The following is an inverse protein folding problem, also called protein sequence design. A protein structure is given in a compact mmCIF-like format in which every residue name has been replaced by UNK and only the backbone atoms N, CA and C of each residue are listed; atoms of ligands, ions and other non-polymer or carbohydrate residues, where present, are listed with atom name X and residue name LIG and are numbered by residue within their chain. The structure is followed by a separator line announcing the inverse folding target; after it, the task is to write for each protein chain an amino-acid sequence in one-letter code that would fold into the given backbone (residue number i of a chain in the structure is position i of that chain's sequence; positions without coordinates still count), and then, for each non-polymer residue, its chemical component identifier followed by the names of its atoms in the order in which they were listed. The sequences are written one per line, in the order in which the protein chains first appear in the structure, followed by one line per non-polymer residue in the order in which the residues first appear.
data_IF_140460827152
#
_entry.id   IF_140460827152
#
_cell.length_a   1.000
_cell.length_b   1.000
_cell.length_c   1.000
_cell.angle_alpha   90.00
_cell.angle_beta   90.00
_cell.angle_gamma   90.00
#
_symmetry.space_group_name_H-M   'P 1'
#
loop_
_entity.id
_entity.type
_entity.pdbx_description
1 polymer ?
#
# COMPACT_ATOMS: atom_id res chain seq x y z
N UNK A 1 -15.08 -14.42 -1.72
CA UNK A 1 -16.07 -14.08 -2.96
C UNK A 1 -16.41 -15.03 -3.45
N UNK A 2 -15.70 -16.01 -4.10
CA UNK A 2 -15.84 -17.13 -4.88
C UNK A 2 -16.99 -18.32 -4.32
N UNK A 3 -16.23 -18.35 -2.67
CA UNK A 3 -17.12 -19.56 -2.15
C UNK A 3 -18.65 -18.80 -1.88
N UNK A 4 -18.72 -17.44 -2.21
CA UNK A 4 -19.68 -16.34 -1.88
C UNK A 4 -21.05 -16.65 -2.67
N UNK A 5 -20.40 -16.86 -3.74
CA UNK A 5 -20.98 -17.10 -4.93
C UNK A 5 -21.81 -18.19 -5.56
N UNK A 6 -20.53 -19.24 -4.98
CA UNK A 6 -21.11 -20.40 -5.14
C UNK A 6 -22.45 -21.13 -4.41
N UNK A 7 -22.49 -20.71 -3.12
CA UNK A 7 -23.03 -21.36 -1.95
C UNK A 7 -23.83 -20.26 -1.16
N UNK A 8 -23.57 -19.05 -1.47
CA UNK A 8 -24.44 -17.67 -0.81
C UNK A 8 -25.29 -17.26 -2.00
N UNK A 9 -25.65 -15.70 -1.70
CA UNK A 9 -26.23 -14.73 -2.64
C UNK A 9 -25.33 -14.34 -3.22
N UNK A 10 -25.55 -13.92 -4.96
CA UNK A 10 -24.67 -13.27 -5.46
C UNK A 10 -24.76 -12.03 -5.53
N UNK A 11 -25.92 -11.34 -5.03
CA UNK A 11 -25.61 -9.60 -5.11
C UNK A 11 -26.20 -8.67 -6.09
N UNK A 12 -25.85 -7.47 -5.36
CA UNK A 12 -26.25 -6.97 -6.59
C UNK A 12 -25.20 -6.17 -7.87
N UNK A 13 -25.58 -6.16 -9.05
CA UNK A 13 -24.87 -6.35 -10.18
C UNK A 13 -24.78 -4.59 -11.03
N UNK A 14 -23.64 -4.36 -11.41
CA UNK A 14 -23.39 -2.91 -11.87
C UNK A 14 -24.01 -2.73 -13.04
N UNK A 15 -24.55 -1.88 -13.96
CA UNK A 15 -25.28 -1.55 -14.94
C UNK A 15 -24.21 -1.36 -16.06
N UNK A 16 -24.46 -1.93 -17.85
CA UNK A 16 -22.87 -1.89 -18.54
C UNK A 16 -22.85 -0.23 -18.63
N UNK A 17 -23.30 0.21 -18.38
CA UNK A 17 -22.86 1.98 -18.81
C UNK A 17 -21.80 2.27 -17.86
N UNK A 18 -20.62 3.56 -18.75
CA UNK A 18 -20.12 4.09 -17.66
C UNK A 18 -20.74 5.24 -17.71
N UNK A 19 -20.87 5.54 -16.24
CA UNK A 19 -21.35 6.68 -15.46
C UNK A 19 -19.94 7.89 -15.04
N UNK A 20 -19.91 8.70 -16.19
CA UNK A 20 -18.70 9.81 -15.60
C UNK A 20 -18.40 10.79 -14.43
N UNK A 21 -19.35 9.92 -13.96
CA UNK A 21 -19.41 10.46 -11.88
C UNK A 21 -19.25 9.02 -11.18
N UNK A 22 -18.02 8.37 -10.66
CA UNK A 22 -17.45 7.63 -9.71
C UNK A 22 -18.35 6.90 -9.34
N UNK A 23 -19.33 6.38 -9.74
CA UNK A 23 -20.28 5.43 -9.24
C UNK A 23 -21.13 4.80 -10.17
N UNK A 24 -20.97 3.55 -10.39
CA UNK A 24 -21.48 3.06 -11.41
C UNK A 24 -22.64 2.32 -11.00
N UNK A 25 -23.84 2.97 -12.22
CA UNK A 25 -25.15 2.81 -12.03
C UNK A 25 -25.58 1.22 -11.40
N UNK A 26 -26.22 0.87 -10.04
CA UNK A 26 -26.48 -0.85 -10.14
C UNK A 26 -27.54 -1.04 -10.07
N UNK A 27 -28.00 -2.42 -10.56
CA UNK A 27 -29.24 -2.62 -10.90
C UNK A 27 -30.03 -2.52 -10.06
N UNK A 28 -31.01 -2.71 -9.90
CA UNK A 28 -32.29 -2.70 -8.31
C UNK A 28 -32.58 -4.03 -8.11
N UNK A 29 -32.92 -4.88 -9.01
CA UNK A 29 -32.46 -6.43 -8.81
C UNK A 29 -31.69 -7.54 -8.28
N UNK A 30 -31.36 -7.62 -7.51
CA UNK A 30 -30.49 -8.14 -6.53
C UNK A 30 -30.42 -9.57 -7.12
N UNK A 31 -29.47 -10.48 -7.09
CA UNK A 31 -29.22 -12.05 -7.40
C UNK A 31 -29.36 -13.16 -6.40
N UNK A 32 -30.64 -13.06 -6.24
CA UNK A 32 -30.44 -14.15 -5.16
C UNK A 32 -30.10 -15.24 -5.21
N UNK A 33 -30.36 -16.59 -6.66
CA UNK A 33 -29.58 -17.23 -6.75
C UNK A 33 -28.35 -17.74 -6.32
N UNK A 34 -27.44 -18.42 -6.07
CA UNK A 34 -26.53 -18.96 -6.13
C UNK A 34 -25.79 -19.69 -7.59
N UNK A 35 -24.93 -20.30 -7.82
CA UNK A 35 -24.38 -21.01 -8.81
C UNK A 35 -25.02 -22.46 -8.80
N UNK A 36 -25.10 -22.70 -7.20
CA UNK A 36 -25.49 -24.23 -6.90
C UNK A 36 -26.79 -24.69 -7.58
N UNK A 37 -27.42 -23.46 -7.16
CA UNK A 37 -29.34 -24.03 -6.94
C UNK A 37 -29.49 -23.32 -8.46
N UNK A 38 -28.68 -22.48 -9.43
CA UNK A 38 -29.06 -22.25 -10.78
C UNK A 38 -29.53 -21.08 -10.62
N UNK A 39 -29.60 -20.15 -11.40
CA UNK A 39 -30.15 -18.61 -11.88
C UNK A 39 -31.64 -18.77 -12.86
N UNK A 40 -32.23 -17.96 -12.63
CA UNK A 40 -33.13 -17.55 -13.35
C UNK A 40 -32.73 -16.99 -14.90
N UNK A 41 -33.65 -17.09 -15.75
CA UNK A 41 -33.36 -16.28 -16.86
C UNK A 41 -33.22 -15.17 -17.05
N UNK A 42 -34.08 -14.74 -16.17
CA UNK A 42 -33.60 -13.35 -15.90
C UNK A 42 -32.52 -12.78 -14.93
N UNK A 43 -32.10 -13.29 -14.04
CA UNK A 43 -30.82 -13.06 -13.13
C UNK A 43 -29.29 -13.62 -13.90
N UNK A 44 -29.33 -14.19 -15.01
CA UNK A 44 -28.41 -15.21 -16.09
C UNK A 44 -28.21 -13.90 -16.97
N UNK A 45 -29.20 -13.15 -17.87
CA UNK A 45 -28.86 -11.99 -18.34
C UNK A 45 -28.74 -11.05 -17.83
N UNK A 46 -29.02 -10.47 -16.62
CA UNK A 46 -28.11 -9.12 -15.70
C UNK A 46 -26.48 -9.74 -15.16
N UNK A 47 -26.58 -11.01 -14.93
CA UNK A 47 -25.31 -11.49 -14.71
C UNK A 47 -24.41 -11.24 -16.18
N UNK A 48 -24.82 -11.61 -17.38
CA UNK A 48 -24.04 -11.81 -18.49
C UNK A 48 -23.34 -10.63 -18.83
N UNK A 49 -23.92 -9.46 -18.65
CA UNK A 49 -23.34 -7.89 -18.95
C UNK A 49 -22.56 -7.36 -17.61
N UNK A 50 -22.36 -7.92 -16.18
CA UNK A 50 -21.26 -8.27 -15.76
C UNK A 50 -19.92 -8.61 -16.20
N UNK A 51 -20.11 -9.67 -16.71
CA UNK A 51 -19.29 -11.18 -17.23
C UNK A 51 -18.59 -10.16 -18.59
N UNK A 52 -19.31 -9.67 -19.42
CA UNK A 52 -18.95 -9.25 -20.44
C UNK A 52 -18.20 -7.33 -20.28
N UNK A 53 -18.52 -6.78 -19.58
CA UNK A 53 -17.97 -5.78 -19.15
C UNK A 53 -16.72 -5.99 -18.21
N UNK A 54 -16.98 -7.29 -17.49
CA UNK A 54 -15.64 -7.56 -16.29
C UNK A 54 -14.09 -8.09 -17.67
N UNK A 55 -14.39 -8.70 -18.93
CA UNK A 55 -14.04 -9.19 -20.18
C UNK A 55 -13.28 -8.06 -20.93
N UNK A 56 -14.02 -6.95 -20.69
CA UNK A 56 -13.42 -5.89 -21.67
C UNK A 56 -12.47 -4.87 -20.81
N UNK A 57 -13.04 -4.87 -19.72
CA UNK A 57 -12.18 -4.21 -18.72
C UNK A 57 -10.49 -4.91 -18.35
N UNK A 58 -10.68 -5.93 -18.56
CA UNK A 58 -9.53 -6.77 -18.10
C UNK A 58 -8.61 -6.82 -19.09
N UNK A 59 -8.96 -6.76 -20.46
CA UNK A 59 -8.52 -6.68 -22.23
C UNK A 59 -7.77 -5.37 -22.06
N UNK A 60 -8.51 -4.41 -21.30
CA UNK A 60 -8.04 -2.81 -21.53
C UNK A 60 -6.91 -2.58 -20.45
N UNK A 61 -7.22 -2.55 -19.21
CA UNK A 61 -6.53 -2.71 -18.04
C UNK A 61 -5.26 -3.79 -18.05
N UNK A 62 -4.97 -5.05 -18.97
CA UNK A 62 -3.68 -5.66 -19.33
C UNK A 62 -2.83 -4.64 -19.95
N UNK A 63 -3.27 -4.08 -20.92
CA UNK A 63 -2.61 -2.86 -21.99
C UNK A 63 -1.65 -1.99 -20.69
N UNK A 64 -2.71 -1.07 -19.90
CA UNK A 64 -2.18 -0.13 -18.90
C UNK A 64 -1.26 -1.36 -17.80
N UNK A 65 -1.47 -2.13 -17.73
CA UNK A 65 -0.43 -2.69 -16.67
C UNK A 65 0.82 -3.00 -17.43
N UNK A 66 1.22 -3.29 -18.95
CA UNK A 66 2.08 -3.60 -19.49
C UNK A 66 2.79 -2.57 -19.75
N UNK A 67 2.16 -1.44 -20.37
CA UNK A 67 2.86 0.23 -20.35
C UNK A 67 3.60 0.90 -19.04
N UNK A 68 2.83 0.38 -18.02
CA UNK A 68 3.55 1.05 -16.46
C UNK A 68 4.49 -0.11 -16.75
N UNK A 69 4.95 -1.14 -16.31
CA UNK A 69 5.91 -2.04 -16.49
C UNK A 69 6.83 -1.64 -17.23
N UNK A 70 7.22 -1.21 -18.51
CA UNK A 70 8.00 -0.81 -19.31
C UNK A 70 8.49 0.68 -18.75
N UNK A 71 7.27 1.66 -18.35
CA UNK A 71 7.94 2.49 -17.85
C UNK A 71 8.75 2.58 -16.72
N UNK A 72 8.21 1.86 -15.92
CA UNK A 72 9.30 1.44 -14.61
C UNK A 72 10.58 0.79 -14.70
N UNK A 73 10.41 0.27 -15.99
CA UNK A 73 11.99 -0.05 -16.47
C UNK A 73 12.89 0.43 -16.73
N UNK A 74 12.34 1.40 -17.69
CA UNK A 74 12.91 2.45 -18.71
C UNK A 74 13.62 3.29 -17.89
N UNK A 75 12.88 3.65 -16.72
CA UNK A 75 13.16 4.27 -15.68
C UNK A 75 14.57 4.28 -14.89
N UNK A 76 14.01 2.87 -14.30
CA UNK A 76 14.49 2.06 -13.24
C UNK A 76 16.11 1.33 -13.56
N UNK A 77 16.32 1.07 -15.08
CA UNK A 77 17.25 0.36 -15.77
C UNK A 77 18.72 0.61 -15.00
N UNK A 78 18.44 1.86 -14.87
CA UNK A 78 20.47 2.15 -14.84
C UNK A 78 20.48 2.43 -12.98
N UNK A 79 19.78 1.87 -12.21
CA UNK A 79 19.63 1.64 -10.98
C UNK A 79 20.43 0.38 -10.81
N UNK A 80 21.66 0.30 -11.11
CA UNK A 80 22.98 -0.81 -10.85
C UNK A 80 23.56 -0.71 -9.16
N UNK A 81 23.65 -1.75 -8.69
CA UNK A 81 25.07 -2.05 -7.63
C UNK A 81 26.41 -1.56 -7.95
N UNK A 82 27.05 -0.37 -7.64
CA UNK A 82 27.99 -0.37 -8.53
C UNK A 82 29.09 0.16 -7.27
N UNK A 83 28.81 0.08 -6.02
CA UNK A 83 29.70 0.13 -4.85
C UNK A 83 29.39 -0.59 -3.85
N UNK A 84 30.40 -1.15 -2.85
CA UNK A 84 30.10 -1.30 -1.76
C UNK A 84 29.40 -0.98 -0.51
N UNK A 85 29.77 0.59 -0.71
CA UNK A 85 29.32 1.14 0.44
C UNK A 85 29.66 2.73 0.32
N UNK A 86 28.22 3.61 0.27
CA UNK A 86 28.53 4.94 0.03
C UNK A 86 29.14 6.22 1.30
N UNK A 87 29.07 5.50 2.49
CA UNK A 87 29.44 5.93 3.48
C UNK A 87 28.61 7.17 4.44
N UNK A 88 27.05 7.13 3.58
CA UNK A 88 25.87 8.17 4.52
C UNK A 88 25.81 7.70 5.45
N UNK A 89 25.53 8.92 6.06
CA UNK A 89 25.11 9.11 7.41
C UNK A 89 23.53 9.44 7.47
N UNK A 90 22.86 9.23 6.84
CA UNK A 90 21.60 9.01 6.41
C UNK A 90 20.75 7.58 6.20
N UNK A 91 20.12 7.59 7.32
CA UNK A 91 18.88 6.50 7.05
C UNK A 91 17.15 6.87 7.66
N UNK A 92 16.93 5.86 7.56
CA UNK A 92 15.38 5.85 7.94
C UNK A 92 14.79 4.97 9.20
N UNK A 93 14.66 5.42 9.71
CA UNK A 93 14.02 4.88 10.85
C UNK A 93 12.65 4.24 10.95
N UNK A 94 12.77 2.93 11.37
CA UNK A 94 11.74 2.08 11.21
C UNK A 94 11.45 1.79 12.29
N UNK A 95 9.92 1.98 12.19
CA UNK A 95 8.79 1.23 13.52
C UNK A 95 8.37 0.08 13.41
N UNK A 96 7.62 -0.50 14.11
CA UNK A 96 6.24 -2.05 13.76
C UNK A 96 5.37 -1.03 12.91
N UNK A 97 4.37 -1.35 11.63
CA UNK A 97 3.39 -1.06 11.19
C UNK A 97 2.15 -1.03 11.73
N UNK A 98 1.54 -0.43 12.59
CA UNK A 98 0.50 -0.47 13.15
C UNK A 98 -0.82 0.04 12.38
N UNK A 99 -2.38 -0.81 12.35
CA UNK A 99 -3.32 -0.04 12.07
C UNK A 99 -4.12 -0.45 13.10
N UNK A 100 -4.53 0.44 13.48
CA UNK A 100 -5.53 1.21 14.33
C UNK A 100 -4.68 0.27 15.90
N UNK A 101 -4.86 -0.30 16.49
CA UNK A 101 -3.96 -1.07 17.68
C UNK A 101 -2.78 -2.33 17.69
N UNK A 102 -3.31 -3.01 15.87
CA UNK A 102 -3.21 -4.46 15.43
C UNK A 102 -1.95 -4.08 14.62
N UNK A 103 -0.51 -4.63 15.24
CA UNK A 103 0.12 -5.09 14.64
C UNK A 103 0.42 -5.88 12.95
N UNK A 104 0.35 -4.94 12.06
CA UNK A 104 0.10 -5.58 10.86
C UNK A 104 1.27 -6.02 10.12
N UNK A 105 2.53 -5.30 10.47
CA UNK A 105 4.03 -5.91 10.00
C UNK A 105 4.99 -5.59 11.37
N UNK A 106 5.67 -6.97 11.73
CA UNK A 106 6.40 -6.59 13.29
C UNK A 106 7.76 -5.77 12.42
N UNK A 107 8.38 -5.60 13.42
CA UNK A 107 9.95 -4.75 13.68
C UNK A 107 10.81 -5.79 12.81
N UNK A 108 11.04 -6.88 13.27
CA UNK A 108 11.97 -8.01 12.82
C UNK A 108 11.21 -7.78 11.18
N UNK A 109 10.29 -8.71 10.79
CA UNK A 109 10.22 -8.49 9.39
C UNK A 109 11.01 -7.45 8.23
N UNK A 110 10.45 -5.99 9.01
CA UNK A 110 10.84 -4.74 8.06
C UNK A 110 12.36 -4.40 7.95
N UNK A 111 13.05 -4.76 9.12
CA UNK A 111 14.75 -4.93 9.21
C UNK A 111 15.47 -5.94 9.09
N UNK A 112 14.72 -7.27 8.89
CA UNK A 112 15.26 -8.50 8.15
C UNK A 112 16.04 -8.43 6.83
N UNK A 113 17.31 -8.62 6.87
CA UNK A 113 18.24 -8.29 5.60
C UNK A 113 18.47 -6.80 5.22
N UNK A 114 18.21 -5.81 5.70
CA UNK A 114 18.51 -4.46 6.13
C UNK A 114 19.93 -4.18 6.20
N UNK A 115 20.82 -2.99 6.46
CA UNK A 115 21.97 -2.91 7.57
C UNK A 115 21.66 -2.03 8.44
N UNK A 116 22.48 -1.96 9.39
CA UNK A 116 22.06 -1.08 10.41
C UNK A 116 23.30 0.25 10.57
N UNK A 117 22.39 1.81 10.12
CA UNK A 117 23.27 2.84 10.38
C UNK A 117 24.05 3.23 11.75
N UNK A 118 23.34 2.75 12.13
CA UNK A 118 24.17 2.80 14.00
C UNK A 118 24.36 1.77 14.65
N UNK A 119 24.60 1.94 15.39
CA UNK A 119 24.97 0.38 16.67
C UNK A 119 23.55 0.11 17.89
N UNK A 120 22.89 -0.49 17.45
CA UNK A 120 21.97 -1.29 18.33
C UNK A 120 22.16 -1.74 19.38
N UNK A 121 22.00 -0.40 20.69
CA UNK A 121 22.45 -1.43 21.91
C UNK A 121 21.01 -1.81 22.86
N UNK A 122 20.84 -2.64 23.42
CA UNK A 122 19.49 -3.69 24.43
C UNK A 122 19.80 -2.06 25.25
N UNK A 123 18.85 -1.33 25.81
CA UNK A 123 18.34 0.30 26.63
C UNK A 123 18.60 -0.74 28.06
N UNK A 124 18.38 -2.43 28.28
CA UNK A 124 18.38 -2.94 29.49
C UNK A 124 19.66 -3.13 29.93
N UNK A 125 20.46 -4.22 28.79
CA UNK A 125 21.73 -4.61 29.42
C UNK A 125 22.78 -3.72 29.02
N UNK A 126 22.84 -2.83 28.64
CA UNK A 126 23.82 -2.09 27.83
C UNK A 126 24.72 -2.91 26.77
N UNK A 127 24.20 -3.92 26.32
CA UNK A 127 24.82 -4.98 25.35
C UNK A 127 24.54 -4.98 24.04
N UNK A 128 25.73 -4.42 23.16
CA UNK A 128 25.32 -3.99 21.47
C UNK A 128 24.71 -5.58 21.00
N UNK A 129 23.72 -5.10 20.59
CA UNK A 129 23.50 -6.47 19.87
C UNK A 129 23.97 -6.40 18.14
N UNK A 130 23.97 -5.37 17.90
CA UNK A 130 24.67 -5.21 16.30
C UNK A 130 25.45 -3.73 16.02
N UNK A 131 26.96 -3.67 15.41
CA UNK A 131 27.31 -2.79 15.12
C UNK A 131 26.69 -1.83 14.03
N UNK A 132 27.33 -0.64 13.84
CA UNK A 132 27.46 0.05 12.67
C UNK A 132 27.39 -0.50 11.27
N UNK A 133 26.94 -0.48 10.18
CA UNK A 133 26.82 -0.98 8.97
C UNK A 133 26.99 -2.53 8.83
N UNK A 134 26.49 -3.08 10.13
CA UNK A 134 26.37 -4.74 9.81
C UNK A 134 25.33 -5.23 9.08
N UNK A 135 24.67 -5.98 8.74
CA UNK A 135 23.54 -7.15 8.05
C UNK A 135 22.61 -7.46 8.97
N UNK A 136 21.49 -6.95 9.43
CA UNK A 136 20.82 -7.44 10.14
C UNK A 136 20.15 -9.20 9.89
N UNK A 137 20.77 -10.03 10.26
CA UNK A 137 20.51 -11.51 10.15
C UNK A 137 19.27 -12.02 11.36
N UNK A 138 18.28 -13.25 10.54
CA UNK A 138 17.40 -13.46 11.06
C UNK A 138 17.89 -13.84 12.86
N UNK A 139 19.14 -13.90 13.12
CA UNK A 139 19.46 -14.24 14.74
C UNK A 139 19.36 -12.66 15.62
N UNK A 140 19.97 -11.88 14.67
CA UNK A 140 20.05 -10.56 15.53
C UNK A 140 18.51 -9.94 15.66
N UNK A 141 17.54 -10.60 14.54
CA UNK A 141 16.31 -10.06 14.40
C UNK A 141 15.59 -10.64 15.66
N UNK A 142 15.73 -11.80 16.07
CA UNK A 142 14.91 -12.43 17.39
C UNK A 142 15.98 -11.89 18.31
N UNK A 143 17.10 -11.17 18.57
CA UNK A 143 17.51 -10.40 19.82
C UNK A 143 17.12 -9.41 19.95
N UNK A 144 16.74 -8.58 18.94
CA UNK A 144 16.27 -7.01 18.64
C UNK A 144 15.10 -7.16 19.39
N UNK A 145 14.18 -8.07 18.75
CA UNK A 145 12.21 -8.41 19.02
C UNK A 145 12.30 -9.17 20.76
N UNK A 146 13.12 -9.45 20.83
CA UNK A 146 13.51 -10.07 22.88
C UNK A 146 14.06 -8.27 23.58
N UNK A 147 14.15 -7.28 23.18
CA UNK A 147 14.89 -6.34 23.73
C UNK A 147 13.20 -5.26 23.51
N UNK A 148 13.51 -3.93 24.58
CA UNK A 148 12.60 -3.38 24.46
C UNK A 148 12.87 -2.55 23.54
N UNK A 149 13.34 -2.85 21.82
CA UNK A 149 13.32 -1.77 21.07
C UNK A 149 11.94 -1.23 20.26
N UNK A 150 11.77 0.04 20.29
CA UNK A 150 10.53 0.05 19.60
C UNK A 150 10.63 0.67 17.84
N UNK A 151 12.54 1.46 17.82
CA UNK A 151 12.87 1.78 16.55
C UNK A 151 14.16 1.53 16.46
N UNK A 152 13.99 1.25 14.76
CA UNK A 152 16.28 0.88 14.54
C UNK A 152 16.46 1.62 13.33
N UNK A 153 17.29 2.58 13.28
CA UNK A 153 17.89 3.03 12.07
C UNK A 153 18.64 2.47 11.07
N UNK A 154 17.96 2.32 10.16
CA UNK A 154 18.53 1.43 8.70
C UNK A 154 18.80 2.26 7.71
N UNK A 155 19.82 1.39 6.72
CA UNK A 155 20.23 2.40 6.03
C UNK A 155 19.01 2.08 4.69
N UNK A 156 18.84 3.16 3.26
CA UNK A 156 17.54 2.93 2.76
C UNK A 156 18.34 3.32 1.30
N UNK A 157 18.29 2.73 -0.10
CA UNK A 157 18.11 2.99 -1.50
C UNK A 157 18.02 4.05 -1.45
N UNK A 158 16.27 4.77 -0.41
CA UNK A 158 15.96 6.52 -0.69
C UNK A 158 17.27 7.75 -0.26
N UNK A 159 18.01 6.53 0.81
CA UNK A 159 19.14 7.88 1.42
C UNK A 159 20.62 7.58 0.88
N UNK A 160 21.10 6.83 -0.31
CA UNK A 160 21.86 6.41 -0.37
C UNK A 160 22.73 7.70 -1.62
N UNK A 161 24.14 8.05 -1.00
CA UNK A 161 24.61 9.53 -1.54
C UNK A 161 25.60 8.46 -2.93
N UNK A 162 25.50 7.33 -3.35
CA UNK A 162 26.12 6.88 -4.49
C UNK A 162 25.97 7.69 -5.57
N UNK A 163 26.78 8.59 -6.23
CA UNK A 163 26.32 9.41 -7.82
C UNK A 163 25.82 8.59 -8.70
N UNK A 164 26.18 7.36 -8.86
CA UNK A 164 25.46 6.50 -10.07
C UNK A 164 24.89 5.28 -9.30
N UNK A 165 23.53 4.61 -9.64
CA UNK A 165 23.32 3.62 -8.89
C UNK A 165 23.07 3.97 -7.64
N UNK A 166 23.50 2.74 -7.21
CA UNK A 166 22.82 2.62 -5.49
C UNK A 166 23.98 1.64 -4.88
N UNK A 167 24.62 1.92 -3.61
CA UNK A 167 25.34 0.83 -2.73
C UNK A 167 24.91 -0.64 -2.32
N UNK A 168 25.56 -1.31 -1.95
CA UNK A 168 25.94 -2.52 -1.57
C UNK A 168 24.88 -2.82 -0.07
N UNK A 169 25.36 -1.61 0.50
CA UNK A 169 25.06 -1.55 1.92
C UNK A 169 23.82 -1.10 1.94
N UNK A 170 23.24 0.57 1.08
CA UNK A 170 22.30 0.45 1.08
C UNK A 170 20.85 0.10 0.63
N UNK A 171 21.11 -0.93 0.15
CA UNK A 171 20.31 -2.15 -0.75
C UNK A 171 19.71 -2.85 0.52
N UNK A 172 21.14 -3.70 1.04
CA UNK A 172 21.22 -4.84 1.97
C UNK A 172 21.26 -6.43 0.87
N UNK A 173 20.26 -7.30 1.35
CA UNK A 173 20.33 -9.02 1.19
C UNK A 173 19.55 -8.61 -0.32
N UNK A 174 20.15 -9.55 -0.93
CA UNK A 174 19.27 -10.26 -2.23
C UNK A 174 18.32 -11.21 -1.74
N UNK A 175 17.01 -10.76 -2.02
CA UNK A 175 16.29 -11.85 -1.44
C UNK A 175 16.21 -13.35 -2.16
N UNK A 176 16.79 -13.38 -3.73
CA UNK A 176 17.17 -14.82 -3.95
C UNK A 176 18.15 -15.39 -3.45
N UNK A 177 19.10 -15.14 -2.80
CA UNK A 177 20.55 -15.60 -2.27
C UNK A 177 20.65 -16.10 -0.78
N UNK A 178 19.85 -14.77 -0.18
CA UNK A 178 19.59 -14.26 1.06
C UNK A 178 20.84 -13.94 1.67
N UNK A 179 22.18 -13.80 0.83
CA UNK A 179 23.24 -13.07 0.88
C UNK A 179 22.86 -11.91 0.60
N UNK A 180 23.81 -10.80 1.29
CA UNK A 180 24.31 -9.65 0.56
C UNK A 180 24.35 -9.19 -1.19
N UNK A 181 23.43 -8.22 -1.44
CA UNK A 181 23.55 -8.07 -2.81
C UNK A 181 25.27 -7.80 -3.46
N UNK A 182 25.44 -8.33 -4.86
CA UNK A 182 26.99 -8.10 -5.09
C UNK A 182 26.99 -7.06 -5.84
N UNK A 183 27.84 -6.08 -6.43
CA UNK A 183 28.43 -5.47 -7.47
C UNK A 183 28.23 -5.58 -8.14
N UNK A 184 27.27 -4.92 -9.54
CA UNK A 184 26.61 -5.51 -10.84
C UNK A 184 25.50 -5.94 -11.37
N UNK A 185 24.81 -6.09 -10.14
CA UNK A 185 23.26 -6.30 -10.00
C UNK A 185 22.22 -5.69 -10.27
N UNK A 186 21.24 -5.29 -11.27
CA UNK A 186 20.89 -4.53 -11.63
C UNK A 186 19.67 -4.41 -10.98
N UNK A 187 19.46 -4.40 -9.77
CA UNK A 187 17.96 -3.91 -8.93
C UNK A 187 16.75 -3.28 -8.93
N UNK A 188 17.35 -2.14 -9.89
CA UNK A 188 16.02 -1.14 -10.45
C UNK A 188 15.22 -2.12 -11.22
N UNK A 189 15.41 -3.20 -12.39
CA UNK A 189 15.04 -3.98 -13.39
C UNK A 189 14.44 -4.78 -12.21
N UNK A 190 15.23 -5.67 -11.53
CA UNK A 190 13.92 -6.16 -10.80
C UNK A 190 13.08 -5.93 -9.77
N UNK A 191 13.02 -4.71 -9.28
CA UNK A 191 12.05 -4.15 -8.56
C UNK A 191 11.02 -3.66 -8.97
N UNK A 192 11.54 -3.20 -10.72
CA UNK A 192 10.21 -2.95 -11.91
C UNK A 192 9.42 -4.11 -12.56
N UNK A 193 10.09 -5.13 -12.49
CA UNK A 193 9.46 -6.50 -12.83
C UNK A 193 8.80 -6.96 -11.53
N UNK A 194 8.51 -6.87 -10.64
CA UNK A 194 7.86 -7.09 -9.15
C UNK A 194 7.03 -6.68 -8.95
N UNK A 195 6.83 -4.89 -9.59
CA UNK A 195 5.72 -4.51 -9.28
C UNK A 195 5.07 -4.48 -10.37
N UNK A 196 5.10 -4.84 -11.63
CA UNK A 196 5.04 -5.26 -12.62
C UNK A 196 4.22 -6.53 -13.00
N UNK A 197 4.31 -7.44 -12.40
CA UNK A 197 4.11 -8.92 -12.62
C UNK A 197 2.66 -8.43 -12.14
N UNK A 198 2.86 -8.74 -10.34
CA UNK A 198 1.42 -8.54 -10.23
C UNK A 198 0.12 -8.05 -10.88
N UNK A 199 0.70 -6.55 -11.28
CA UNK A 199 -0.08 -5.99 -11.85
C UNK A 199 -0.88 -6.54 -13.32
N UNK A 200 -0.67 -7.53 -14.03
CA UNK A 200 -1.06 -8.26 -14.95
C UNK A 200 -2.14 -9.36 -14.03
N UNK A 201 -1.57 -10.00 -12.96
CA UNK A 201 -2.27 -10.84 -12.54
C UNK A 201 -3.81 -10.30 -11.54
N UNK A 202 -3.33 -9.34 -10.86
CA UNK A 202 -4.78 -8.32 -10.59
C UNK A 202 -5.51 -7.67 -11.98
N UNK A 203 -4.89 -7.70 -12.94
CA UNK A 203 -6.25 -7.48 -14.19
C UNK A 203 -6.73 -8.82 -14.19
N UNK A 204 -6.35 -10.23 -14.63
CA UNK A 204 -7.36 -11.06 -14.89
C UNK A 204 -7.51 -11.08 -13.55
N UNK A 205 -7.75 -11.09 -12.08
CA UNK A 205 -8.91 -11.24 -11.13
C UNK A 205 -9.89 -10.50 -11.05
N UNK A 206 -9.98 -9.31 -11.74
CA UNK A 206 -11.36 -8.47 -11.71
C UNK A 206 -12.12 -9.22 -12.60
N UNK A 207 -12.07 -9.96 -13.45
CA UNK A 207 -12.56 -10.99 -13.55
C UNK A 207 -13.64 -11.56 -12.89
N UNK A 208 -12.63 -12.35 -12.38
CA UNK A 208 -13.29 -13.41 -11.77
C UNK A 208 -14.47 -12.85 -10.86
N UNK A 209 -14.51 -11.46 -9.87
CA UNK A 209 -15.50 -10.76 -9.50
C UNK A 209 -16.60 -10.36 -10.21
N UNK A 210 -16.40 -10.53 -11.32
CA UNK A 210 -17.60 -10.53 -12.66
C UNK A 210 -18.88 -9.36 -12.45
N UNK A 211 -18.41 -8.17 -12.20
CA UNK A 211 -19.57 -7.22 -12.04
C UNK A 211 -20.98 -6.80 -10.87
N UNK A 212 -20.39 -7.62 -9.38
CA UNK A 212 -21.03 -7.34 -8.51
C UNK A 212 -20.27 -5.77 -7.84
N UNK A 213 -21.38 -5.33 -7.91
CA UNK A 213 -21.25 -3.65 -6.86
C UNK A 213 -20.63 -4.47 -5.54
N UNK A 214 -19.25 -4.04 -5.51
CA UNK A 214 -18.26 -3.63 -4.38
C UNK A 214 -18.64 -3.00 -3.22
N UNK A 215 -19.21 -2.62 -2.38
CA UNK A 215 -19.17 -1.71 -1.39
C UNK A 215 -17.56 -0.68 -1.70
N UNK A 216 -18.35 -0.22 -2.51
CA UNK A 216 -17.13 1.71 -2.38
C UNK A 216 -17.53 2.47 -2.35
N UNK A 217 -17.81 2.05 -0.63
CA UNK A 217 -17.88 3.16 0.27
C UNK A 217 -16.65 3.59 0.41
N UNK A 218 -15.99 4.27 -0.32
CA UNK A 218 -15.31 5.54 0.12
C UNK A 218 -15.82 6.39 1.25
N UNK A 219 -15.30 6.34 2.65
CA UNK A 219 -16.08 7.02 3.83
C UNK A 219 -15.40 8.63 3.15
N UNK A 220 -15.69 8.96 2.26
CA UNK A 220 -15.53 10.68 1.98
C UNK A 220 -15.78 11.41 3.04
N UNK A 221 -16.59 11.13 4.29
CA UNK A 221 -16.76 11.93 5.56
C UNK A 221 -15.88 10.89 6.72
N UNK A 222 -15.26 11.89 7.36
CA UNK A 222 -14.60 11.58 8.65
C UNK A 222 -15.64 11.52 9.39
N UNK A 223 -15.80 11.12 10.31
CA UNK A 223 -17.00 11.17 11.49
C UNK A 223 -16.53 11.17 13.19
N UNK A 224 -16.15 12.15 13.80
CA UNK A 224 -15.71 12.04 14.89
C UNK A 224 -16.45 10.97 16.10
N UNK A 225 -15.71 10.25 16.97
CA UNK A 225 -15.98 9.16 17.33
C UNK A 225 -16.09 9.84 18.83
N UNK A 226 -15.50 11.05 19.19
CA UNK A 226 -15.94 11.74 20.77
C UNK A 226 -16.39 13.20 20.30
N UNK A 227 -17.04 13.62 21.51
CA UNK A 227 -17.27 15.04 21.46
C UNK A 227 -15.88 15.60 21.70
N UNK A 228 -15.47 16.91 20.40
CA UNK A 228 -14.33 17.64 21.06
C UNK A 228 -14.44 18.81 19.94
N UNK A 229 -12.99 19.73 20.19
CA UNK A 229 -12.81 20.42 19.41
C UNK A 229 -11.97 20.13 18.25
N UNK A 230 -12.69 20.89 16.83
CA UNK A 230 -11.54 20.41 15.68
C UNK A 230 -10.47 21.34 15.45
N UNK A 231 -8.94 21.18 15.78
CA UNK A 231 -8.42 21.85 15.35
C UNK A 231 -7.43 21.64 14.09
N UNK A 232 -6.84 22.23 13.20
CA UNK A 232 -6.69 22.30 11.66
C UNK A 232 -5.47 22.58 11.75
N UNK A 233 -4.44 22.08 11.13
CA UNK A 233 -3.19 22.86 11.19
C UNK A 233 -2.60 23.28 9.83
N UNK A 234 -2.90 23.68 9.02
CA UNK A 234 -1.99 24.60 7.46
C UNK A 234 -2.85 24.23 6.74
N UNK A 235 -4.26 24.56 7.01
CA UNK A 235 -5.17 24.54 6.39
C UNK A 235 -5.00 25.50 5.11
N UNK A 236 -5.15 25.22 4.18
CA UNK A 236 -4.90 25.94 2.62
C UNK A 236 -6.36 25.84 2.18
N UNK A 237 -7.13 27.01 1.94
CA UNK A 237 -8.46 26.77 1.45
C UNK A 237 -8.46 27.63 -0.01
N UNK A 238 -9.37 27.51 -0.80
CA UNK A 238 -9.48 27.94 -1.86
C UNK A 238 -11.11 28.27 -1.87
N UNK A 239 -11.86 29.65 -1.64
CA UNK A 239 -13.11 29.27 -2.65
C UNK A 239 -13.65 28.87 -3.53
N UNK A 240 -14.59 27.77 -3.24
CA UNK A 240 -14.89 27.34 -4.61
C UNK A 240 -16.62 27.01 -4.29
N UNK A 241 -17.76 26.73 -5.03
CA UNK A 241 -18.96 25.96 -5.10
C UNK A 241 -18.65 24.62 -5.11
N UNK A 242 -20.02 24.02 -4.29
CA UNK A 242 -20.40 23.15 -3.54
C UNK A 242 -21.07 22.25 -5.02
N UNK A 243 -21.24 21.01 -5.16
CA UNK A 243 -21.86 20.44 -5.99
C UNK A 243 -23.29 20.37 -5.91
N UNK A 244 -24.09 21.16 -5.09
CA UNK A 244 -24.93 21.74 -4.62
C UNK A 244 -25.16 23.08 -4.95
N UNK A 245 -24.29 24.02 -5.42
CA UNK A 245 -23.90 25.40 -5.73
C UNK A 245 -23.93 26.27 -4.55
N UNK A 246 -23.49 25.78 -3.45
CA UNK A 246 -23.19 27.09 -2.11
C UNK A 246 -21.99 26.94 -2.22
N UNK A 247 -21.39 28.68 -1.39
CA UNK A 247 -20.25 28.80 -1.48
C UNK A 247 -19.56 27.67 -0.80
N UNK A 248 -18.75 26.62 -0.73
CA UNK A 248 -17.73 26.27 0.28
C UNK A 248 -16.10 26.57 -0.04
N UNK A 249 -15.43 26.17 1.08
CA UNK A 249 -14.33 26.28 1.67
C UNK A 249 -13.50 25.03 1.00
N UNK A 250 -12.77 24.88 -0.24
CA UNK A 250 -11.92 24.00 -0.58
C UNK A 250 -10.84 23.77 0.04
N UNK A 251 -10.10 22.43 0.37
CA UNK A 251 -9.02 22.35 0.67
C UNK A 251 -8.49 22.06 -0.48
N UNK A 252 -6.47 22.70 -0.52
CA UNK A 252 -5.80 22.17 -1.53
C UNK A 252 -4.61 21.36 -0.90
N UNK A 253 -4.72 21.41 0.62
CA UNK A 253 -3.32 21.04 1.38
C UNK A 253 -3.50 19.27 1.08
N UNK A 254 -2.29 18.74 0.51
CA UNK A 254 -2.26 16.80 0.95
C UNK A 254 -2.05 16.77 2.00
N UNK A 255 -1.29 17.86 2.95
CA UNK A 255 -0.66 17.03 4.19
C UNK A 255 -1.06 17.58 5.39
N UNK A 256 -2.73 18.19 5.12
CA UNK A 256 -2.97 18.98 6.49
C UNK A 256 -3.93 17.50 7.49
N UNK A 257 -3.27 17.96 8.89
CA UNK A 257 -4.13 17.16 9.75
C UNK A 257 -4.77 17.32 10.65
N UNK A 258 -6.40 16.98 11.07
CA UNK A 258 -6.93 16.92 11.66
C UNK A 258 -6.83 16.68 13.03
N UNK A 259 -6.65 17.54 14.00
CA UNK A 259 -6.46 16.98 15.19
C UNK A 259 -8.06 17.41 16.16
N UNK A 260 -8.63 15.99 17.00
CA UNK A 260 -9.88 15.92 17.67
C UNK A 260 -9.02 16.87 19.37
N UNK A 261 -9.32 17.96 19.70
CA UNK A 261 -8.92 17.98 21.38
C UNK A 261 -10.15 17.77 21.83
N UNK A 262 -9.87 17.31 23.41
CA UNK A 262 -11.05 17.77 24.45
C UNK A 262 -10.95 18.91 25.04
N UNK A 263 -12.15 19.55 24.61
CA UNK A 263 -12.26 20.85 25.22
C UNK A 263 -12.47 21.28 26.65
N UNK A 264 -12.06 19.99 27.56
CA UNK A 264 -11.88 20.59 28.61
C UNK A 264 -10.51 20.05 29.10
N UNK A 265 -9.38 19.40 28.67
CA UNK A 265 -8.17 19.01 29.05
C UNK A 265 -7.41 19.22 27.98
N UNK A 266 -7.61 19.57 26.72
CA UNK A 266 -6.53 20.52 25.54
C UNK A 266 -5.74 18.84 25.65
N UNK A 267 -6.05 17.81 25.81
CA UNK A 267 -5.78 16.62 24.84
C UNK A 267 -5.91 16.09 23.81
N UNK A 268 -5.15 16.13 22.86
CA UNK A 268 -5.22 15.61 21.76
C UNK A 268 -6.04 13.74 21.60
N UNK A 269 -7.20 13.61 21.53
CA UNK A 269 -7.82 12.69 21.26
C UNK A 269 -8.04 11.77 20.24
N UNK A 270 -7.67 11.91 19.15
CA UNK A 270 -6.98 11.31 17.89
C UNK A 270 -6.84 12.05 16.43
#
# INVERSE_FOLDING_TARGET
EQIRQLTGMRGLMAKPKKSNVGGGEIIENPILSNFKEGLSILEYFISTHGARKGLADTALKTADAGYLTRRLVDVSQDVIVNIEDCGTLRGINVQPLKKNEEIVESLGERILGRVSLQAVVNPRTDEILIEAGEQITEAVVKRIENAPISSVEVRSPLTCEALKGICSKCYGRNLSTGKMVQKGEAVGVVAAQSIGEPGTQLTLRTFHVGGVAGNISEENRLVAKFDGITEIEDLKTVKGEDAEGNEANIVISRTTELKLVDAKTKNVLN
#
